data_IF_098261581498
#
_entry.id   IF_098261581498
#
_cell.length_a   1.000
_cell.length_b   1.000
_cell.length_c   1.000
_cell.angle_alpha   90.00
_cell.angle_beta   90.00
_cell.angle_gamma   90.00
#
_symmetry.space_group_name_H-M   'P 1'
#
loop_
_entity.id
_entity.type
_entity.pdbx_description
1 polymer ?
#
# COMPACT_ATOMS: atom_id res chain seq x y z
N UNK A 1 -30.04 71.74 -3.90
CA UNK A 1 -28.55 71.27 -4.11
C UNK A 1 -27.86 70.69 -2.88
N UNK A 2 -28.75 70.59 -2.02
CA UNK A 2 -28.43 69.39 -0.97
C UNK A 2 -28.71 67.96 -0.98
N UNK A 3 -29.74 67.89 -1.53
CA UNK A 3 -29.71 66.45 -2.33
C UNK A 3 -29.04 65.53 -3.05
N UNK A 4 -28.38 66.44 -3.70
CA UNK A 4 -27.26 66.01 -5.02
C UNK A 4 -26.13 65.61 -4.62
N UNK A 5 -25.41 66.35 -3.33
CA UNK A 5 -24.72 65.96 -2.74
C UNK A 5 -24.72 64.70 -1.94
N UNK A 6 -25.75 64.03 -1.00
CA UNK A 6 -26.07 63.24 -0.42
C UNK A 6 -26.25 62.27 -1.16
N UNK A 7 -26.35 61.93 -2.55
CA UNK A 7 -26.59 61.19 -3.27
C UNK A 7 -25.08 60.72 -4.25
N UNK A 8 -24.78 61.56 -4.73
CA UNK A 8 -23.11 61.52 -4.55
C UNK A 8 -22.34 60.43 -4.02
N UNK A 9 -22.69 61.16 -2.75
CA UNK A 9 -21.91 60.40 -1.47
C UNK A 9 -21.71 58.60 -1.33
N UNK A 10 -23.11 58.88 -1.19
CA UNK A 10 -23.97 57.55 -1.44
C UNK A 10 -23.49 56.12 -2.21
N UNK A 11 -23.25 57.18 -3.56
CA UNK A 11 -23.25 56.19 -5.38
C UNK A 11 -21.18 56.11 -4.57
N UNK A 12 -20.38 56.97 -4.05
CA UNK A 12 -19.26 56.51 -3.88
C UNK A 12 -18.81 55.72 -3.16
N UNK A 13 -19.57 55.64 -2.04
CA UNK A 13 -19.25 54.88 -0.44
C UNK A 13 -19.78 53.31 -0.84
N UNK A 14 -21.04 52.77 -1.99
CA UNK A 14 -21.09 51.98 -2.18
C UNK A 14 -20.18 51.35 -3.45
N UNK A 15 -19.37 51.58 -4.65
CA UNK A 15 -17.96 51.80 -5.15
C UNK A 15 -17.32 51.09 -4.33
N UNK A 16 -16.50 52.32 -2.89
CA UNK A 16 -15.82 51.51 -2.15
C UNK A 16 -16.13 49.90 -1.73
N UNK A 17 -16.69 49.61 -1.32
CA UNK A 17 -17.12 48.06 -0.52
C UNK A 17 -17.00 46.66 -1.78
N UNK A 18 -17.02 46.97 -3.05
CA UNK A 18 -16.80 46.11 -4.30
C UNK A 18 -15.09 45.34 -4.05
N UNK A 19 -14.15 46.53 -3.62
CA UNK A 19 -12.68 46.12 -3.73
C UNK A 19 -12.27 45.22 -2.62
N UNK A 20 -13.16 44.79 -2.12
CA UNK A 20 -12.19 43.85 -0.46
C UNK A 20 -12.70 42.42 -0.85
N UNK A 21 -12.09 41.57 -1.85
CA UNK A 21 -11.78 40.23 -1.61
C UNK A 21 -11.26 39.80 -3.51
N UNK A 22 -9.92 40.51 -3.27
CA UNK A 22 -8.71 39.05 -3.70
C UNK A 22 -7.80 38.71 -2.95
N UNK A 23 -8.39 38.26 -1.73
CA UNK A 23 -7.27 37.15 -1.55
C UNK A 23 -7.17 36.36 -2.54
N UNK A 24 -6.11 36.19 -3.05
CA UNK A 24 -5.59 35.45 -4.07
C UNK A 24 -4.57 34.86 -2.74
N UNK A 25 -5.25 33.82 -2.21
CA UNK A 25 -4.85 32.56 -1.45
C UNK A 25 -3.84 31.82 -2.64
N UNK A 26 -2.72 32.06 -2.51
CA UNK A 26 -1.85 31.05 -3.55
C UNK A 26 -1.65 29.83 -2.41
N UNK A 27 -2.78 29.01 -2.94
CA UNK A 27 -2.45 27.74 -2.73
C UNK A 27 -1.28 26.94 -2.72
N UNK A 28 -0.52 27.11 -1.33
CA UNK A 28 0.59 26.25 -1.00
C UNK A 28 0.80 25.02 -0.77
N UNK A 29 0.96 24.33 -2.37
CA UNK A 29 0.62 22.77 -2.39
C UNK A 29 1.79 22.25 -1.25
N UNK A 30 1.20 21.22 -0.86
CA UNK A 30 2.12 20.56 0.49
C UNK A 30 3.83 20.10 -0.31
N UNK A 31 4.82 19.56 0.45
CA UNK A 31 5.88 18.84 -0.23
C UNK A 31 6.42 17.45 0.37
N UNK A 32 5.08 17.43 1.09
CA UNK A 32 4.89 15.85 1.77
C UNK A 32 5.21 14.89 0.48
N UNK A 33 5.31 13.57 0.79
CA UNK A 33 5.43 12.21 0.07
C UNK A 33 5.86 11.58 1.15
N UNK A 34 4.59 10.66 1.38
CA UNK A 34 4.58 9.31 2.22
C UNK A 34 3.38 8.73 2.02
N UNK A 35 3.50 7.53 2.12
CA UNK A 35 1.92 6.51 2.95
C UNK A 35 2.10 6.77 4.16
N UNK A 36 0.66 6.40 4.44
CA UNK A 36 0.79 6.42 5.97
C UNK A 36 -0.40 5.29 6.37
N UNK A 37 -0.78 4.75 5.16
CA UNK A 37 -1.30 3.36 5.50
C UNK A 37 -1.26 2.70 4.67
N UNK A 38 -1.50 1.26 4.43
CA UNK A 38 -1.66 0.40 3.32
C UNK A 38 -2.38 -1.09 3.69
N UNK A 39 -3.64 -1.06 2.80
CA UNK A 39 -4.22 -2.35 2.90
C UNK A 39 -4.60 -3.17 1.64
N UNK A 40 -4.92 -4.44 1.84
CA UNK A 40 -5.30 -5.34 0.67
C UNK A 40 -6.21 -5.84 1.17
N UNK A 41 -7.00 -5.99 0.14
CA UNK A 41 -9.05 -5.96 -0.51
C UNK A 41 -9.09 -7.95 0.27
N UNK A 42 -9.83 -8.59 -0.28
CA UNK A 42 -9.76 -9.75 -0.34
C UNK A 42 -9.30 -10.94 -1.07
N UNK A 43 -8.85 -11.91 -0.84
CA UNK A 43 -7.83 -12.24 -1.21
C UNK A 43 -8.42 -13.73 -1.49
N UNK A 44 -8.43 -14.52 -2.71
CA UNK A 44 -9.07 -15.51 -2.92
C UNK A 44 -7.61 -16.86 -2.55
N UNK A 45 -7.87 -18.12 -1.77
CA UNK A 45 -7.18 -19.31 -1.16
C UNK A 45 -8.06 -20.47 -1.63
N UNK A 46 -7.12 -21.20 -2.26
CA UNK A 46 -7.66 -23.05 -3.08
C UNK A 46 -6.97 -23.36 -1.51
N UNK A 47 -8.91 -24.22 -1.63
CA UNK A 47 -8.24 -25.28 -0.13
C UNK A 47 -8.44 -26.14 -0.53
N UNK A 48 -7.35 -27.77 -0.96
CA UNK A 48 -7.78 -29.14 -0.67
C UNK A 48 -7.92 -30.02 0.54
N UNK A 49 -9.28 -30.60 0.43
CA UNK A 49 -9.09 -31.41 0.99
C UNK A 49 -10.02 -32.59 1.02
N UNK A 50 -10.30 -33.77 1.80
CA UNK A 50 -10.70 -35.15 1.00
C UNK A 50 -11.69 -35.11 1.88
N UNK A 51 -13.28 -35.67 0.28
CA UNK A 51 -14.21 -36.11 0.77
C UNK A 51 -14.47 -37.36 1.50
N UNK A 52 -16.39 -37.39 1.47
CA UNK A 52 -16.96 -38.27 2.52
C UNK A 52 -16.23 -39.83 1.59
N UNK A 53 -15.74 -39.93 0.59
CA UNK A 53 -15.76 -40.80 -0.49
C UNK A 53 -14.21 -41.39 -0.71
N UNK A 54 -13.27 -40.55 0.58
CA UNK A 54 -11.56 -40.44 0.18
C UNK A 54 -10.59 -39.74 -0.86
N UNK A 55 -11.34 -39.42 -1.16
CA UNK A 55 -10.97 -38.40 -2.74
C UNK A 55 -10.63 -36.71 -2.76
N UNK A 56 -9.76 -36.46 -2.98
CA UNK A 56 -9.32 -34.89 -2.86
C UNK A 56 -10.21 -34.35 -3.44
N UNK A 57 -10.94 -33.15 -3.01
CA UNK A 57 -11.59 -31.76 -3.46
C UNK A 57 -11.07 -30.67 -3.07
N UNK A 58 -10.40 -29.95 -4.40
CA UNK A 58 -10.40 -28.44 -4.25
C UNK A 58 -11.49 -27.65 -4.30
N UNK A 59 -11.75 -26.65 -3.28
CA UNK A 59 -12.35 -25.41 -3.97
C UNK A 59 -11.58 -24.14 -3.33
N UNK A 60 -12.45 -22.99 -3.98
CA UNK A 60 -11.58 -21.67 -3.65
C UNK A 60 -12.70 -20.97 -2.52
N UNK A 61 -12.12 -20.27 -1.82
CA UNK A 61 -12.70 -19.21 -0.82
C UNK A 61 -12.12 -18.03 -0.91
N UNK A 62 -12.67 -17.10 -0.20
CA UNK A 62 -12.00 -15.39 -0.64
C UNK A 62 -12.73 -15.47 1.14
N UNK A 63 -11.31 -14.49 1.06
CA UNK A 63 -11.20 -14.25 2.74
C UNK A 63 -10.63 -12.70 2.96
N UNK A 64 -11.06 -12.01 3.84
CA UNK A 64 -10.38 -10.26 3.91
C UNK A 64 -8.91 -10.55 4.43
N UNK A 65 -8.06 -9.97 3.61
CA UNK A 65 -6.27 -9.55 4.22
C UNK A 65 -6.60 -8.45 4.98
N UNK A 66 -7.33 -7.76 5.68
CA UNK A 66 -7.38 -7.20 6.82
C UNK A 66 -6.68 -7.58 7.72
N UNK A 67 -7.10 -9.04 7.85
CA UNK A 67 -6.50 -9.58 8.96
C UNK A 67 -5.04 -10.01 9.40
N UNK A 68 -4.60 -9.64 7.68
CA UNK A 68 -2.98 -9.73 7.91
C UNK A 68 -2.37 -8.16 7.60
N UNK A 69 -2.43 -7.24 8.23
CA UNK A 69 -2.53 -6.05 8.84
C UNK A 69 -0.92 -5.76 7.87
N UNK A 70 -0.23 -4.71 6.99
CA UNK A 70 0.44 -4.34 5.81
C UNK A 70 0.94 -3.44 7.38
N UNK A 71 2.32 -3.11 7.33
CA UNK A 71 3.44 -2.61 8.07
C UNK A 71 3.92 -1.75 6.94
N UNK A 72 3.67 -0.04 7.24
CA UNK A 72 4.63 1.14 6.47
C UNK A 72 5.78 1.45 7.43
N UNK A 73 6.85 0.80 7.33
CA UNK A 73 8.36 1.83 7.95
C UNK A 73 8.38 2.82 7.19
N UNK A 74 8.87 3.71 7.57
CA UNK A 74 9.01 4.80 7.24
C UNK A 74 10.71 5.52 7.16
N UNK A 75 11.04 4.50 7.93
CA UNK A 75 12.55 4.33 7.88
C UNK A 75 13.53 4.28 6.63
N UNK A 76 12.91 3.09 6.39
CA UNK A 76 13.87 1.68 5.22
C UNK A 76 12.73 1.88 4.04
N UNK A 77 11.53 3.04 4.15
CA UNK A 77 10.91 2.85 2.63
C UNK A 77 10.07 1.38 2.21
N UNK A 78 10.04 0.48 3.04
CA UNK A 78 9.59 -0.81 3.06
C UNK A 78 8.20 -0.94 3.40
N UNK A 79 7.31 -2.11 2.69
CA UNK A 79 5.94 -2.32 3.23
C UNK A 79 5.47 -3.68 3.12
N UNK A 80 5.39 -4.60 3.92
CA UNK A 80 5.21 -5.72 4.19
C UNK A 80 3.89 -5.93 5.31
N UNK A 81 3.67 -7.56 5.36
CA UNK A 81 2.67 -7.89 5.84
C UNK A 81 3.62 -8.33 6.62
N UNK A 82 3.31 -8.28 8.32
CA UNK A 82 3.58 -8.56 9.51
C UNK A 82 3.15 -10.30 9.69
N UNK A 83 2.87 -10.66 9.52
CA UNK A 83 2.30 -12.10 9.27
C UNK A 83 1.69 -12.44 8.08
N UNK A 84 2.44 -13.78 7.42
CA UNK A 84 1.71 -14.25 6.14
C UNK A 84 1.00 -14.52 6.06
N UNK A 85 0.32 -14.10 4.58
CA UNK A 85 -0.91 -14.64 4.29
C UNK A 85 -1.68 -16.10 3.80
N UNK A 86 -2.16 -16.71 4.07
CA UNK A 86 -2.10 -18.43 4.68
C UNK A 86 -1.39 -19.20 3.47
N UNK A 87 -1.05 -20.31 3.33
CA UNK A 87 -0.94 -21.13 1.62
C UNK A 87 -2.10 -21.14 0.76
N UNK A 88 -1.96 -21.09 -0.21
CA UNK A 88 -2.28 -21.29 -1.19
C UNK A 88 -2.93 -19.89 -1.78
N UNK A 89 -2.98 -18.49 -1.10
CA UNK A 89 -3.36 -17.20 -1.35
C UNK A 89 -3.18 -17.08 -2.93
N UNK A 90 -4.21 -16.70 -3.42
CA UNK A 90 -3.91 -16.17 -4.94
C UNK A 90 -3.74 -14.60 -4.65
N UNK A 91 -2.48 -13.75 -5.00
CA UNK A 91 -1.74 -12.64 -5.14
C UNK A 91 -1.55 -12.00 -6.09
N UNK A 92 -2.18 -12.64 -7.49
CA UNK A 92 -1.87 -12.16 -8.67
C UNK A 92 -2.79 -10.74 -9.19
N UNK A 93 -4.16 -10.60 -8.61
CA UNK A 93 -5.04 -10.00 -9.02
C UNK A 93 -6.01 -9.43 -7.20
N UNK A 94 -5.44 -8.56 -6.48
CA UNK A 94 -5.75 -8.18 -5.57
C UNK A 94 -6.14 -6.69 -5.14
N UNK A 95 -7.03 -6.08 -4.79
CA UNK A 95 -7.16 -4.63 -4.86
C UNK A 95 -6.55 -4.25 -3.81
N UNK A 96 -6.14 -3.22 -3.73
CA UNK A 96 -5.04 -2.35 -2.39
C UNK A 96 -5.86 -0.91 -2.20
N UNK A 97 -6.14 -0.60 -0.80
CA UNK A 97 -5.85 0.66 -0.51
C UNK A 97 -4.98 1.24 -0.09
N UNK A 98 -4.25 2.62 -0.69
CA UNK A 98 -3.27 2.94 -0.21
C UNK A 98 -3.35 4.60 0.16
N UNK A 99 -3.63 4.96 1.26
CA UNK A 99 -3.78 6.39 2.03
C UNK A 99 -1.99 7.24 1.93
N UNK A 100 -1.80 7.90 0.96
CA UNK A 100 -1.14 8.74 1.19
C UNK A 100 -1.02 10.39 1.05
N UNK A 101 0.14 11.31 0.70
CA UNK A 101 -0.11 12.46 0.82
C UNK A 101 -0.40 13.34 -0.57
N UNK A 102 0.42 12.36 -1.18
CA UNK A 102 0.55 12.55 -2.90
C UNK A 102 -0.02 11.79 -3.74
N UNK A 103 0.75 12.03 -4.88
CA UNK A 103 -0.29 11.06 -5.91
C UNK A 103 1.15 10.02 -5.72
N UNK A 104 0.14 8.86 -6.35
CA UNK A 104 0.76 7.55 -6.25
C UNK A 104 0.85 6.86 -7.43
N UNK A 105 2.25 5.97 -8.18
CA UNK A 105 2.86 5.32 -8.78
C UNK A 105 3.20 4.25 -8.84
N UNK A 106 3.27 3.04 -9.33
CA UNK A 106 4.02 1.68 -9.07
C UNK A 106 4.31 0.71 -10.45
N UNK A 107 5.20 0.18 -9.84
CA UNK A 107 6.07 -0.68 -10.99
C UNK A 107 6.63 -1.92 -10.44
N UNK A 108 6.68 -2.95 -10.96
CA UNK A 108 7.90 -4.22 -10.47
C UNK A 108 8.77 -3.72 -10.00
N UNK A 109 9.64 -3.74 -8.92
CA UNK A 109 10.90 -4.05 -9.12
C UNK A 109 11.99 -4.20 -10.02
N UNK A 110 11.50 -5.68 -10.50
CA UNK A 110 12.12 -5.93 -11.71
C UNK A 110 12.12 -5.39 -13.32
N UNK A 111 11.59 -4.54 -13.23
CA UNK A 111 10.85 -3.56 -14.60
C UNK A 111 11.58 -2.25 -14.33
N UNK A 112 12.05 -2.02 -15.74
CA UNK A 112 12.63 -0.39 -15.80
C UNK A 112 11.99 0.37 -15.50
N UNK A 113 12.23 1.89 -15.85
CA UNK A 113 12.37 2.95 -15.44
C UNK A 113 10.41 3.49 -16.52
N UNK A 114 10.72 2.94 -17.39
CA UNK A 114 9.39 3.27 -18.31
C UNK A 114 8.28 2.28 -17.72
N UNK A 115 8.45 1.64 -16.91
CA UNK A 115 7.09 0.52 -16.45
C UNK A 115 6.29 1.17 -15.74
N UNK A 116 6.13 2.86 -15.18
CA UNK A 116 5.77 3.02 -14.21
C UNK A 116 4.26 3.16 -14.59
N UNK A 117 3.33 2.38 -13.65
CA UNK A 117 1.40 2.84 -13.72
C UNK A 117 1.15 3.41 -12.77
N UNK A 118 -0.41 4.14 -13.01
CA UNK A 118 -0.45 4.98 -12.18
C UNK A 118 -1.69 4.00 -11.33
N UNK A 119 -1.53 4.48 -9.48
CA UNK A 119 -2.66 3.82 -9.01
C UNK A 119 -3.54 4.22 -8.93
N UNK A 120 -4.61 2.93 -8.88
CA UNK A 120 -6.02 2.92 -8.88
C UNK A 120 -6.47 2.31 -7.91
N UNK A 121 -7.34 2.49 -6.96
CA UNK A 121 -8.14 1.74 -5.73
C UNK A 121 -9.08 1.07 -6.76
N UNK A 122 -9.67 1.03 -7.73
CA UNK A 122 -10.49 -0.22 -8.20
C UNK A 122 -9.72 -1.05 -9.38
N UNK A 123 -8.59 -0.92 -9.65
CA UNK A 123 -7.52 -1.56 -10.14
C UNK A 123 -6.63 -2.84 -9.66
N UNK A 124 -7.22 -4.14 -9.69
CA UNK A 124 -6.20 -5.27 -8.96
C UNK A 124 -4.85 -5.30 -9.40
N UNK A 125 -3.97 -5.19 -8.25
CA UNK A 125 -2.27 -5.22 -8.63
C UNK A 125 -1.89 -6.86 -8.45
N UNK A 126 -1.12 -7.00 -9.21
CA UNK A 126 -0.13 -8.31 -9.03
C UNK A 126 1.42 -8.55 -7.72
N UNK A 127 1.15 -8.83 -6.67
CA UNK A 127 1.44 -8.99 -5.69
C UNK A 127 2.63 -10.29 -5.85
N UNK A 128 2.51 -10.81 -7.02
CA UNK A 128 3.63 -12.15 -6.55
C UNK A 128 4.97 -11.93 -6.78
N UNK A 129 5.95 -10.69 -7.11
CA UNK A 129 6.83 -9.91 -6.83
C UNK A 129 7.22 -8.72 -6.57
N UNK A 130 7.70 -8.62 -5.86
CA UNK A 130 7.78 -7.22 -4.55
C UNK A 130 7.77 -6.14 -5.93
N UNK A 131 7.12 -5.16 -5.83
CA UNK A 131 6.66 -3.73 -6.07
C UNK A 131 7.65 -2.58 -5.37
N UNK A 132 7.81 -1.13 -6.12
CA UNK A 132 8.23 -0.49 -5.97
C UNK A 132 6.61 0.53 -6.12
N UNK A 133 6.08 1.28 -5.31
CA UNK A 133 5.62 2.56 -4.79
C UNK A 133 6.32 3.64 -4.79
N UNK A 134 5.76 4.45 -5.61
CA UNK A 134 6.32 6.15 -5.35
C UNK A 134 5.29 7.20 -5.20
N UNK A 135 5.77 7.71 -4.29
CA UNK A 135 4.70 8.98 -3.75
C UNK A 135 5.47 10.00 -4.40
N UNK A 136 4.64 10.83 -5.28
CA UNK A 136 4.93 12.58 -5.47
C UNK A 136 4.07 13.48 -4.82
N UNK A 137 4.94 14.35 -3.83
CA UNK A 137 4.44 15.84 -3.46
C UNK A 137 3.16 16.20 -4.00
N UNK A 138 1.97 16.89 -3.35
CA UNK A 138 1.36 17.77 -4.18
C UNK A 138 1.78 18.59 -4.96
N UNK A 139 2.82 19.20 -5.11
CA UNK A 139 3.71 20.33 -5.32
C UNK A 139 4.59 19.38 -6.90
N UNK A 140 4.97 18.27 -6.87
CA UNK A 140 5.59 17.77 -7.75
C UNK A 140 7.02 17.97 -7.53
N UNK A 141 7.39 18.81 -6.15
CA UNK A 141 8.88 19.36 -5.83
C UNK A 141 9.54 18.13 -5.51
N UNK A 142 9.24 16.72 -4.51
CA UNK A 142 9.60 15.58 -4.46
C UNK A 142 8.99 14.78 -4.57
N UNK A 143 9.65 13.52 -4.36
CA UNK A 143 8.82 12.01 -4.46
C UNK A 143 9.80 10.88 -3.21
N UNK A 144 9.07 10.26 -3.06
CA UNK A 144 9.73 9.26 -1.89
C UNK A 144 8.82 7.32 -2.30
N UNK A 145 9.76 6.73 -2.25
CA UNK A 145 10.23 5.43 -2.77
C UNK A 145 10.02 4.21 -1.49
N UNK A 146 8.83 3.27 -1.68
CA UNK A 146 8.52 2.19 -0.80
C UNK A 146 8.96 0.92 -1.75
N UNK A 147 9.71 -0.09 -1.55
CA UNK A 147 9.45 -1.71 -1.41
C UNK A 147 8.55 -1.85 -0.76
N UNK A 148 7.55 -2.72 -2.06
CA UNK A 148 6.77 -3.36 -1.29
C UNK A 148 6.26 -5.07 -1.50
N UNK A 149 6.43 -5.68 -0.18
CA UNK A 149 5.95 -7.08 -0.61
C UNK A 149 5.53 -7.50 -0.09
N UNK A 150 4.40 -9.12 0.09
CA UNK A 150 3.63 -9.44 0.40
C UNK A 150 3.80 -10.91 0.58
N UNK A 151 3.96 -11.53 1.67
CA UNK A 151 4.58 -12.28 2.19
C UNK A 151 3.52 -13.50 2.72
N UNK A 152 3.12 -14.52 1.80
CA UNK A 152 2.48 -15.61 1.60
C UNK A 152 3.27 -17.04 1.85
N UNK A 153 2.20 -17.48 3.29
CA UNK A 153 3.09 -19.06 3.72
C UNK A 153 3.29 -20.17 2.44
N UNK A 154 4.28 -20.48 2.51
CA UNK A 154 4.81 -21.59 1.36
C UNK A 154 4.38 -23.07 1.84
N UNK A 155 4.25 -23.41 3.31
CA UNK A 155 4.08 -24.31 3.68
C UNK A 155 2.98 -24.43 4.57
N UNK A 156 1.57 -25.43 4.79
CA UNK A 156 0.70 -25.67 5.75
C UNK A 156 1.21 -25.77 7.25
N UNK A 157 1.03 -24.94 8.23
CA UNK A 157 1.79 -24.80 9.35
C UNK A 157 1.23 -26.00 10.29
N UNK A 158 -0.04 -26.92 9.68
CA UNK A 158 0.06 -28.18 9.72
C UNK A 158 0.25 -30.02 9.52
N UNK A 159 1.42 -29.05 8.42
CA UNK A 159 2.11 -30.15 7.75
C UNK A 159 3.87 -29.99 8.16
N UNK A 160 3.93 -30.86 8.96
CA UNK A 160 5.55 -30.46 9.85
C UNK A 160 6.13 -31.62 8.64
N UNK A 161 7.20 -31.15 8.21
CA UNK A 161 8.40 -32.23 7.66
C UNK A 161 9.77 -31.48 8.06
N UNK A 162 10.00 -32.61 9.10
CA UNK A 162 11.57 -32.62 9.52
C UNK A 162 12.64 -33.09 8.29
N UNK A 163 13.38 -32.25 8.12
CA UNK A 163 14.53 -32.94 7.03
C UNK A 163 15.47 -32.68 8.12
N UNK A 164 16.47 -33.50 7.88
CA UNK A 164 17.77 -33.90 9.11
C UNK A 164 18.81 -33.14 7.68
N UNK A 165 19.41 -31.76 8.40
CA UNK A 165 20.04 -30.89 7.61
C UNK A 165 21.87 -31.02 7.57
N UNK A 166 22.18 -32.09 9.04
CA UNK A 166 23.53 -33.02 8.78
C UNK A 166 23.06 -34.17 9.63
N UNK A 167 24.15 -35.13 9.81
CA UNK A 167 24.71 -36.16 10.41
C UNK A 167 24.60 -35.45 11.72
N UNK A 168 24.42 -36.17 12.96
CA UNK A 168 24.70 -35.78 14.04
C UNK A 168 26.44 -35.65 14.26
N UNK A 169 27.04 -34.59 14.80
CA UNK A 169 28.38 -34.76 14.86
C UNK A 169 28.38 -35.59 15.77
N UNK A 170 29.49 -36.29 15.78
CA UNK A 170 29.94 -37.39 16.38
C UNK A 170 31.05 -36.53 17.84
N UNK A 171 30.76 -36.73 18.66
CA UNK A 171 31.28 -36.02 19.56
C UNK A 171 32.56 -37.24 20.29
N UNK A 172 33.47 -36.96 19.63
CA UNK A 172 34.58 -38.02 20.48
C UNK A 172 34.63 -37.60 21.23
N UNK A 173 34.53 -38.65 22.41
CA UNK A 173 34.71 -38.25 24.16
C UNK A 173 36.51 -38.15 24.00
N UNK A 174 36.88 -36.91 24.27
CA UNK A 174 38.40 -36.96 24.22
C UNK A 174 38.47 -37.92 25.76
N UNK A 175 39.20 -38.92 25.61
CA UNK A 175 39.47 -39.54 26.49
C UNK A 175 40.30 -38.74 27.96
N UNK A 176 39.53 -38.40 29.00
CA UNK A 176 40.26 -38.12 29.87
C UNK A 176 41.18 -38.41 30.48
N UNK A 177 42.46 -38.42 30.28
CA UNK A 177 43.96 -39.00 30.93
C UNK A 177 44.01 -38.18 32.44
#
# INVERSE_FOLDING_TARGET
MKKSILSLSLAVLSVLLICSCKDDDEVVLSTDCYISSFTLGNVKRQITTVNSAGRDTTYTISYSALYFPMTVNQLDGTIANKDSLPVNSDVKAVLATVESSGTVVYKKVSEGDDAWKAYSTSDSIDFTSPLTFRVYSPDYSASRDYTLQVNVHQQDGEVFSWEKVAEPAVWSVAEAV
#
